data_IF_199459632590
#
_entry.id   IF_199459632590
#
_cell.length_a   1.000
_cell.length_b   1.000
_cell.length_c   1.000
_cell.angle_alpha   90.00
_cell.angle_beta   90.00
_cell.angle_gamma   90.00
#
_symmetry.space_group_name_H-M   'P 1'
#
loop_
_entity.id
_entity.type
_entity.pdbx_description
1 polymer ?
#
# COMPACT_ATOMS: atom_id res chain seq x y z
N UNK A 1 -22.55 -37.70 -36.74
CA UNK A 1 -22.35 -35.80 -37.23
C UNK A 1 -22.40 -34.88 -36.06
N UNK A 2 -23.69 -35.26 -35.04
CA UNK A 2 -24.22 -34.18 -35.13
C UNK A 2 -23.25 -34.03 -33.81
N UNK A 3 -22.61 -35.10 -32.79
CA UNK A 3 -21.15 -34.91 -31.98
C UNK A 3 -20.59 -34.35 -32.11
N UNK A 4 -19.63 -34.62 -33.62
CA UNK A 4 -18.19 -33.36 -34.27
C UNK A 4 -18.80 -32.45 -33.85
N UNK A 5 -20.20 -31.54 -34.52
CA UNK A 5 -20.28 -30.40 -34.77
C UNK A 5 -20.51 -29.62 -33.02
N UNK A 6 -20.94 -30.81 -32.43
CA UNK A 6 -20.86 -29.71 -31.29
C UNK A 6 -19.57 -29.42 -30.40
N UNK A 7 -19.07 -30.75 -30.49
CA UNK A 7 -17.74 -30.87 -30.12
C UNK A 7 -17.01 -29.16 -30.04
N UNK A 8 -17.13 -29.15 -32.05
CA UNK A 8 -16.25 -28.13 -32.82
C UNK A 8 -17.03 -26.95 -32.31
N UNK A 9 -18.04 -26.79 -31.83
CA UNK A 9 -19.02 -25.33 -31.52
C UNK A 9 -18.41 -24.77 -29.80
N UNK A 10 -18.21 -25.75 -29.05
CA UNK A 10 -17.96 -25.77 -28.02
C UNK A 10 -16.79 -25.14 -27.52
N UNK A 11 -15.82 -25.90 -28.71
CA UNK A 11 -14.31 -25.52 -29.09
C UNK A 11 -13.87 -23.83 -29.25
N UNK A 12 -14.76 -23.69 -30.02
CA UNK A 12 -14.78 -22.05 -30.35
C UNK A 12 -15.33 -21.48 -29.91
N UNK A 13 -16.53 -21.72 -28.55
CA UNK A 13 -16.73 -20.50 -27.92
C UNK A 13 -15.32 -20.76 -26.23
N UNK A 14 -14.74 -21.85 -26.45
CA UNK A 14 -13.83 -21.35 -25.45
C UNK A 14 -12.63 -20.35 -25.99
N UNK A 15 -12.33 -21.12 -27.33
CA UNK A 15 -11.13 -20.35 -27.63
C UNK A 15 -11.59 -18.77 -27.62
N UNK A 16 -12.47 -18.18 -28.08
CA UNK A 16 -13.59 -16.74 -27.78
C UNK A 16 -13.54 -16.30 -26.15
N UNK A 17 -14.10 -17.02 -25.39
CA UNK A 17 -13.64 -16.80 -24.36
C UNK A 17 -12.56 -16.63 -23.86
N UNK A 18 -11.39 -17.46 -24.08
CA UNK A 18 -9.65 -17.43 -23.29
C UNK A 18 -9.45 -16.18 -24.21
N UNK A 19 -9.51 -15.47 -25.31
CA UNK A 19 -8.99 -14.68 -26.35
C UNK A 19 -10.00 -13.08 -25.45
N UNK A 20 -11.10 -13.30 -25.15
CA UNK A 20 -11.13 -12.35 -24.32
C UNK A 20 -10.79 -11.83 -23.14
N UNK A 21 -10.89 -12.79 -22.09
CA UNK A 21 -9.93 -12.91 -20.72
C UNK A 21 -8.54 -12.87 -21.03
N UNK A 22 -8.15 -13.01 -21.75
CA UNK A 22 -6.48 -13.10 -22.36
C UNK A 22 -6.48 -11.42 -22.64
N UNK A 23 -7.45 -10.99 -23.43
CA UNK A 23 -7.23 -9.29 -23.91
C UNK A 23 -7.42 -8.47 -22.89
N UNK A 24 -8.61 -8.90 -21.87
CA UNK A 24 -8.93 -8.13 -20.83
C UNK A 24 -7.89 -8.14 -19.57
N UNK A 25 -7.69 -9.07 -19.61
CA UNK A 25 -6.12 -9.14 -18.26
C UNK A 25 -4.72 -8.67 -18.98
N UNK A 26 -4.92 -8.44 -20.55
CA UNK A 26 -3.50 -7.87 -20.70
C UNK A 26 -3.94 -6.28 -20.99
N UNK A 27 -4.74 -6.09 -21.03
CA UNK A 27 -4.91 -4.27 -21.04
C UNK A 27 -5.09 -3.61 -19.52
N UNK A 28 -5.71 -4.46 -18.57
CA UNK A 28 -5.02 -4.43 -17.13
C UNK A 28 -4.61 -4.54 -16.78
N UNK A 29 -3.07 -4.85 -17.41
CA UNK A 29 -1.45 -5.50 -17.06
C UNK A 29 -0.83 -3.54 -17.53
N UNK A 30 -1.32 -3.69 -19.36
CA UNK A 30 -0.86 -2.43 -19.30
C UNK A 30 -1.32 -0.91 -18.79
N UNK A 31 -2.58 -0.99 -18.23
CA UNK A 31 -2.82 0.14 -18.00
C UNK A 31 -2.66 0.28 -16.32
N UNK A 32 -1.57 -0.29 -15.50
CA UNK A 32 -1.34 -0.53 -14.57
C UNK A 32 -2.30 -1.01 -13.21
N UNK A 33 -3.15 -1.59 -13.57
CA UNK A 33 -4.56 -2.36 -12.43
C UNK A 33 -3.64 -3.24 -12.07
N UNK A 34 -2.81 -4.12 -12.49
CA UNK A 34 -2.12 -5.15 -11.79
C UNK A 34 -0.55 -4.53 -11.63
N UNK A 35 -0.32 -3.66 -11.09
CA UNK A 35 0.70 -3.09 -10.88
C UNK A 35 1.21 -2.65 -9.52
N UNK A 36 2.34 -3.54 -9.06
CA UNK A 36 2.99 -3.60 -7.19
C UNK A 36 3.31 -1.88 -7.33
N UNK A 37 3.25 -1.55 -8.71
CA UNK A 37 3.92 0.25 -8.47
C UNK A 37 2.85 1.16 -8.13
N UNK A 38 2.81 1.63 -6.99
CA UNK A 38 2.00 3.20 -6.45
C UNK A 38 2.01 4.09 -8.16
N UNK A 39 0.61 4.21 -8.67
CA UNK A 39 0.16 5.14 -9.38
C UNK A 39 0.29 6.87 -9.05
N UNK A 40 1.41 7.19 -9.78
CA UNK A 40 1.85 8.30 -9.64
C UNK A 40 0.54 9.76 -9.50
N UNK A 41 0.62 10.44 -8.58
CA UNK A 41 -0.90 11.30 -8.47
C UNK A 41 -1.13 11.52 -6.92
N UNK A 42 -2.24 12.51 -6.78
CA UNK A 42 -2.28 12.58 -5.39
C UNK A 42 -3.62 11.62 -5.01
N UNK A 43 -3.93 11.55 -3.78
CA UNK A 43 -4.29 10.33 -3.11
C UNK A 43 -5.03 11.04 -1.97
N UNK A 44 -6.36 11.40 -1.90
CA UNK A 44 -7.16 11.76 -0.44
C UNK A 44 -7.26 11.49 0.16
N UNK A 45 -7.46 12.21 1.70
CA UNK A 45 -7.59 11.57 2.94
C UNK A 45 -9.32 10.94 2.40
N UNK A 46 -9.74 9.73 3.23
CA UNK A 46 -10.97 9.29 3.34
C UNK A 46 -11.65 9.22 4.90
N UNK A 47 -12.76 9.68 5.11
CA UNK A 47 -13.39 9.96 6.56
C UNK A 47 -12.40 10.02 7.37
N UNK A 48 -11.69 11.66 7.26
CA UNK A 48 -11.01 12.54 8.70
C UNK A 48 -11.27 13.62 8.57
N UNK A 49 -12.20 14.41 9.34
CA UNK A 49 -13.02 15.03 9.61
C UNK A 49 -11.64 16.33 9.73
N UNK A 50 -10.75 15.83 10.88
CA UNK A 50 -9.60 16.85 11.24
C UNK A 50 -8.74 16.78 10.29
N UNK A 51 -8.48 15.91 9.48
CA UNK A 51 -7.19 15.83 8.26
C UNK A 51 -7.80 16.73 6.95
N UNK A 52 -8.91 16.87 6.92
CA UNK A 52 -10.22 16.70 5.25
C UNK A 52 -8.84 17.25 4.10
N UNK A 53 -8.31 17.81 4.18
CA UNK A 53 -7.33 18.32 3.19
C UNK A 53 -6.16 17.60 3.12
N UNK A 54 -5.81 16.65 3.42
CA UNK A 54 -4.50 16.08 3.51
C UNK A 54 -4.62 14.63 2.31
N UNK A 55 -3.51 14.58 2.32
CA UNK A 55 -2.99 13.86 0.91
C UNK A 55 -1.95 13.12 0.90
N UNK A 56 -1.95 12.39 0.17
CA UNK A 56 -0.31 11.38 0.07
C UNK A 56 0.11 12.34 -2.00
N UNK A 57 0.83 12.63 -1.92
CA UNK A 57 1.86 12.60 -3.38
C UNK A 57 2.36 11.43 -3.88
N UNK A 58 1.89 10.72 -5.17
CA UNK A 58 3.21 9.82 -5.28
C UNK A 58 3.78 10.32 -6.71
N UNK A 59 5.03 10.32 -6.68
CA UNK A 59 5.71 10.84 -8.18
C UNK A 59 7.05 10.00 -8.05
N UNK A 60 6.15 9.24 -9.48
CA UNK A 60 7.84 8.24 -9.59
C UNK A 60 7.28 6.63 -8.42
N UNK A 61 8.74 6.50 -8.04
CA UNK A 61 8.93 5.66 -6.83
C UNK A 61 8.88 6.25 -5.40
N UNK A 62 8.48 7.67 -5.22
CA UNK A 62 8.61 8.40 -4.30
C UNK A 62 7.28 8.84 -3.93
N UNK A 63 6.83 8.83 -2.38
CA UNK A 63 5.61 8.95 -1.73
C UNK A 63 5.89 10.23 -0.84
N UNK A 64 4.84 10.93 -0.41
CA UNK A 64 4.82 12.15 1.10
C UNK A 64 3.43 12.00 1.17
N UNK A 65 3.65 12.41 2.55
CA UNK A 65 2.09 12.67 2.70
C UNK A 65 1.87 14.62 3.13
N UNK A 66 1.18 14.86 3.14
CA UNK A 66 1.07 16.49 3.55
C UNK A 66 -0.44 16.65 4.03
N UNK A 67 -0.32 17.61 4.70
CA UNK A 67 -1.13 18.29 5.39
C UNK A 67 -2.25 17.47 6.48
N UNK A 68 -1.14 17.08 7.29
CA UNK A 68 -1.66 16.03 8.64
C UNK A 68 -0.38 15.90 8.85
N UNK A 69 -0.56 15.78 10.28
CA UNK A 69 -0.06 15.20 11.79
C UNK A 69 0.20 13.57 11.68
N UNK A 70 1.47 13.07 11.34
CA UNK A 70 1.43 11.99 11.39
C UNK A 70 2.28 11.16 12.34
N UNK A 71 3.02 12.30 14.03
CA UNK A 71 3.19 11.65 14.88
C UNK A 71 1.73 11.86 15.75
N UNK A 72 0.47 12.61 15.83
CA UNK A 72 -0.42 12.23 15.78
C UNK A 72 -1.09 11.41 16.12
N UNK A 73 -1.21 10.54 14.39
CA UNK A 73 -2.04 9.80 14.13
C UNK A 73 -1.21 8.34 13.98
N UNK A 74 0.11 8.38 14.42
CA UNK A 74 0.60 6.87 14.63
C UNK A 74 1.60 6.69 15.65
N UNK A 75 2.01 8.00 16.08
CA UNK A 75 2.73 7.43 17.86
C UNK A 75 1.90 6.79 18.78
N UNK A 76 0.96 7.39 19.00
CA UNK A 76 0.17 6.77 20.34
C UNK A 76 0.15 4.76 20.37
N UNK A 77 0.26 4.24 18.96
CA UNK A 77 0.02 2.85 18.66
C UNK A 77 1.24 2.54 18.58
N UNK A 78 2.39 3.30 18.02
CA UNK A 78 3.72 2.64 17.96
C UNK A 78 4.39 2.66 19.35
N UNK A 79 4.17 4.12 20.38
CA UNK A 79 4.40 4.10 21.86
C UNK A 79 4.33 2.46 22.35
N UNK A 80 2.61 2.48 22.58
CA UNK A 80 1.93 1.05 23.06
C UNK A 80 2.63 -0.03 22.83
N UNK A 81 3.23 -0.25 21.47
CA UNK A 81 3.77 -1.66 21.32
C UNK A 81 5.51 -1.52 21.62
N UNK A 82 6.26 -0.45 21.16
CA UNK A 82 7.38 -0.14 22.52
C UNK A 82 7.27 -0.58 23.70
N UNK A 83 6.37 -0.23 24.35
CA UNK A 83 6.07 -0.02 25.46
C UNK A 83 5.87 -1.75 25.94
N UNK A 84 4.89 -2.28 25.91
CA UNK A 84 4.99 -3.85 25.41
C UNK A 84 6.23 -4.88 25.07
N UNK A 85 7.28 -4.31 24.11
CA UNK A 85 8.38 -4.87 23.80
C UNK A 85 9.62 -4.53 24.88
N UNK A 86 9.77 -3.15 25.21
CA UNK A 86 10.97 -3.27 26.40
C UNK A 86 10.50 -3.48 27.76
N UNK A 87 8.97 -3.73 28.20
CA UNK A 87 8.73 -4.78 29.05
C UNK A 87 9.18 -6.19 29.08
N UNK A 88 9.00 -6.93 28.06
CA UNK A 88 9.99 -8.60 27.75
C UNK A 88 11.21 -7.90 27.79
N UNK A 89 11.94 -6.64 27.29
CA UNK A 89 13.18 -7.01 26.74
C UNK A 89 13.92 -5.46 26.87
N UNK A 90 14.16 -5.54 28.65
CA UNK A 90 14.30 -4.03 28.94
C UNK A 90 15.66 -3.25 28.33
N UNK A 91 16.71 -4.60 28.14
CA UNK A 91 18.19 -4.03 27.21
C UNK A 91 17.57 -3.08 25.65
N UNK A 92 16.78 -3.54 25.23
CA UNK A 92 16.60 -2.94 23.84
C UNK A 92 15.52 -1.27 24.10
N UNK A 93 15.75 -1.27 25.46
CA UNK A 93 15.26 0.35 25.51
C UNK A 93 16.30 1.32 25.07
N UNK A 94 15.85 2.20 24.10
CA UNK A 94 16.39 3.40 23.35
C UNK A 94 16.50 4.26 24.15
N UNK A 95 17.47 5.29 24.01
CA UNK A 95 17.55 6.71 24.79
C UNK A 95 16.71 7.29 24.61
N UNK A 96 16.24 8.20 25.36
CA UNK A 96 15.15 9.85 24.83
C UNK A 96 15.75 10.64 23.59
N UNK A 97 16.67 10.53 23.35
CA UNK A 97 17.10 11.12 21.77
C UNK A 97 16.55 10.37 20.29
N UNK A 98 17.22 8.85 21.04
CA UNK A 98 16.67 7.67 19.64
C UNK A 98 15.19 7.54 19.43
N UNK A 99 14.75 7.68 20.66
CA UNK A 99 13.32 7.50 20.66
C UNK A 99 12.29 8.27 19.71
N UNK A 100 12.87 9.92 20.28
CA UNK A 100 12.32 11.09 19.68
C UNK A 100 12.92 10.99 18.17
N UNK A 101 13.57 10.53 17.37
CA UNK A 101 14.40 10.50 16.34
C UNK A 101 13.75 9.37 15.74
N UNK A 102 13.22 7.83 16.51
CA UNK A 102 13.00 6.81 15.17
C UNK A 102 12.05 6.93 15.55
N UNK A 103 10.72 7.83 16.42
CA UNK A 103 9.42 8.13 16.17
C UNK A 103 8.77 9.29 15.77
N UNK A 104 9.30 9.70 14.75
CA UNK A 104 9.60 11.58 14.35
C UNK A 104 8.66 10.82 12.35
N UNK A 105 7.56 10.83 12.71
CA UNK A 105 7.08 10.22 11.66
C UNK A 105 6.15 11.83 10.71
N UNK A 106 6.52 12.47 11.08
CA UNK A 106 6.44 13.91 10.37
C UNK A 106 7.85 14.67 9.74
N UNK A 107 9.29 14.33 10.62
CA UNK A 107 10.00 14.85 9.97
C UNK A 107 10.55 13.77 8.66
N UNK A 108 10.25 12.50 8.83
CA UNK A 108 10.21 11.41 8.16
C UNK A 108 9.83 11.10 6.85
N UNK A 109 7.89 11.68 6.92
CA UNK A 109 6.85 11.28 5.65
C UNK A 109 6.48 12.00 5.22
N UNK A 110 6.44 13.56 6.26
CA UNK A 110 6.00 14.29 5.83
C UNK A 110 6.75 15.49 5.20
N UNK A 111 7.87 15.80 6.12
CA UNK A 111 8.78 16.82 5.53
C UNK A 111 9.34 16.46 4.21
N UNK A 112 9.21 15.24 4.25
CA UNK A 112 10.28 15.02 2.99
C UNK A 112 10.17 13.89 2.58
N UNK A 113 10.03 13.50 0.89
CA UNK A 113 9.77 12.35 0.12
C UNK A 113 10.85 10.93 0.63
N UNK A 114 9.81 9.98 0.54
CA UNK A 114 10.34 8.71 0.39
C UNK A 114 10.35 8.09 -0.89
N UNK A 115 11.35 7.22 -0.88
CA UNK A 115 11.22 6.42 -2.20
C UNK A 115 10.98 4.94 -1.48
N UNK A 116 10.27 4.44 -1.77
CA UNK A 116 9.69 3.15 -1.91
C UNK A 116 10.48 2.33 -2.62
N UNK A 117 11.14 1.32 -1.46
CA UNK A 117 11.37 0.08 -2.33
C UNK A 117 10.71 -1.21 -2.37
N UNK A 118 10.52 -1.28 -3.83
CA UNK A 118 9.29 -2.54 -4.45
C UNK A 118 9.96 -3.81 -4.31
N UNK A 119 9.67 -4.73 -3.51
CA UNK A 119 9.91 -6.37 -3.05
C UNK A 119 9.26 -7.03 -4.00
N UNK A 120 9.35 -7.86 -4.89
CA UNK A 120 8.47 -8.72 -5.45
C UNK A 120 8.73 -10.18 -4.68
N UNK A 121 7.30 -10.00 -3.53
CA UNK A 121 7.15 -11.22 -2.30
C UNK A 121 6.09 -11.84 -2.80
N UNK A 122 5.52 -12.89 -1.68
CA UNK A 122 4.31 -14.14 -1.47
C UNK A 122 3.25 -12.52 -1.48
N UNK A 123 3.47 -11.48 -0.71
CA UNK A 123 2.23 -10.70 -0.96
C UNK A 123 2.22 -9.62 -1.32
N UNK A 124 3.02 -9.30 -3.05
CA UNK A 124 3.22 -8.35 -3.62
C UNK A 124 3.44 -9.14 -4.81
N UNK A 125 2.96 -10.53 -5.13
CA UNK A 125 2.77 -11.15 -6.52
C UNK A 125 1.97 -10.54 -7.27
N UNK A 126 3.08 -10.33 -8.59
CA UNK A 126 2.38 -9.47 -10.39
C UNK A 126 0.84 -10.26 -10.43
N UNK A 127 -0.25 -9.33 -11.23
CA UNK A 127 -1.19 -9.91 -10.78
C UNK A 127 -2.76 -9.65 -10.24
N UNK A 128 -2.63 -9.54 -8.85
CA UNK A 128 -2.94 -9.31 -7.74
C UNK A 128 -3.43 -7.67 -7.82
N UNK A 129 -4.80 -7.18 -6.83
CA UNK A 129 -4.82 -5.78 -6.62
C UNK A 129 -4.45 -5.46 -5.36
N UNK A 130 -3.90 -6.23 -4.56
CA UNK A 130 -3.38 -5.32 -3.12
C UNK A 130 -2.35 -5.93 -2.94
N UNK A 131 -1.41 -4.78 -2.75
CA UNK A 131 0.10 -4.67 -2.65
C UNK A 131 0.86 -4.10 -1.37
N UNK A 132 1.64 -4.79 -0.59
CA UNK A 132 1.93 -4.43 1.11
C UNK A 132 3.45 -4.17 0.40
N UNK A 133 3.85 -3.07 0.79
CA UNK A 133 4.76 -2.05 0.93
C UNK A 133 5.55 -1.93 2.51
N UNK A 134 6.57 -1.90 3.04
CA UNK A 134 7.38 -1.38 4.19
C UNK A 134 7.81 -0.33 4.06
N UNK A 135 7.41 0.82 4.89
CA UNK A 135 8.38 2.02 4.61
C UNK A 135 9.15 1.90 5.75
N UNK A 136 10.52 1.81 5.59
CA UNK A 136 11.52 2.01 6.83
C UNK A 136 12.23 3.31 6.79
N UNK A 137 12.66 3.41 8.48
CA UNK A 137 13.85 4.67 8.38
C UNK A 137 14.80 3.90 9.47
N UNK A 138 15.04 2.60 9.04
CA UNK A 138 15.82 1.44 9.73
C UNK A 138 15.80 0.57 11.12
N UNK A 139 14.27 1.28 11.95
CA UNK A 139 13.59 0.57 12.97
C UNK A 139 12.66 0.17 12.58
N UNK A 140 11.16 0.50 13.16
CA UNK A 140 9.81 0.12 12.84
C UNK A 140 9.56 0.33 11.36
N UNK A 141 8.95 -0.41 10.77
CA UNK A 141 8.26 0.11 9.59
C UNK A 141 6.69 0.65 9.34
N UNK A 142 6.45 1.71 8.93
CA UNK A 142 5.07 1.61 8.52
C UNK A 142 4.88 1.25 7.27
N UNK A 143 3.53 0.23 7.33
CA UNK A 143 3.19 -0.85 6.78
C UNK A 143 2.25 -0.18 5.76
N UNK A 144 2.60 0.62 4.29
CA UNK A 144 1.05 0.55 3.29
C UNK A 144 0.44 -0.57 2.80
N UNK A 145 -0.58 -0.40 2.54
CA UNK A 145 -1.45 -1.49 1.34
C UNK A 145 -1.58 -0.44 0.56
N UNK A 146 -1.54 -0.63 -0.63
CA UNK A 146 -2.11 -0.19 -2.65
C UNK A 146 -2.47 -1.18 -2.85
N UNK A 147 -4.05 -0.31 -3.42
CA UNK A 147 -5.31 -1.47 -3.77
C UNK A 147 -4.66 -0.62 -5.08
N UNK A 148 -4.46 -1.53 -6.05
CA UNK A 148 -4.18 -1.02 -7.98
C UNK A 148 -5.37 -1.07 -7.80
N UNK A 149 -6.47 -1.70 -8.11
CA UNK A 149 -7.66 -1.85 -8.64
C UNK A 149 -8.42 -0.36 -8.54
N UNK A 150 -8.90 0.07 -6.92
CA UNK A 150 -9.42 1.30 -6.27
C UNK A 150 -8.61 2.66 -6.32
N UNK A 151 -7.40 2.54 -6.31
CA UNK A 151 -6.36 3.16 -6.54
C UNK A 151 -6.05 4.12 -5.00
N UNK A 152 -6.23 2.89 -3.60
CA UNK A 152 -6.65 3.58 -2.78
C UNK A 152 -4.90 3.18 -2.03
N UNK A 153 -4.27 3.98 -0.78
CA UNK A 153 -3.17 3.81 0.08
C UNK A 153 -3.50 3.92 1.04
N UNK A 154 -3.07 2.61 2.30
CA UNK A 154 -3.65 2.60 3.21
C UNK A 154 -2.42 2.51 4.20
N UNK A 155 -2.99 3.24 5.55
CA UNK A 155 -1.18 2.98 6.80
C UNK A 155 -2.06 1.65 7.52
N UNK A 156 -1.13 0.68 7.46
CA UNK A 156 -1.99 -0.48 8.58
C UNK A 156 -0.79 -0.70 9.74
N UNK A 157 -1.54 -1.10 10.08
CA UNK A 157 -1.04 -1.71 11.84
C UNK A 157 -1.66 -2.13 12.68
N UNK A 158 -0.51 -3.41 12.96
CA UNK A 158 -1.38 -4.50 13.74
C UNK A 158 -2.69 -5.25 13.05
N UNK A 159 -2.85 -4.94 11.98
CA UNK A 159 -4.32 -5.45 11.45
C UNK A 159 -5.59 -4.19 10.79
N UNK A 160 -5.15 -3.73 11.66
CA UNK A 160 -6.26 -2.01 11.74
C UNK A 160 -5.51 -1.21 10.60
N UNK A 161 -6.93 -0.76 9.95
CA UNK A 161 -6.75 -0.12 9.21
C UNK A 161 -6.46 1.89 9.73
N UNK A 162 -5.96 2.76 9.49
CA UNK A 162 -5.48 3.66 10.12
C UNK A 162 -5.83 4.92 9.43
N UNK A 163 -5.28 4.84 8.32
CA UNK A 163 -5.36 5.95 7.27
C UNK A 163 -5.93 5.21 6.15
N UNK A 164 -6.73 6.11 5.84
CA UNK A 164 -7.40 5.77 4.11
C UNK A 164 -7.16 6.74 3.42
N UNK A 165 -6.59 6.74 2.21
CA UNK A 165 -6.38 7.76 0.66
C UNK A 165 -6.45 7.32 -0.30
N UNK A 166 -7.81 7.64 -1.12
CA UNK A 166 -7.93 7.65 -2.45
C UNK A 166 -7.62 8.24 -3.24
N UNK A 167 -7.62 8.07 -4.86
CA UNK A 167 -6.96 8.76 -5.94
C UNK A 167 -8.62 9.31 -6.39
N UNK A 168 -8.39 10.55 -6.99
CA UNK A 168 -8.96 11.04 -7.72
C UNK A 168 -8.87 10.92 -8.90
#
# INVERSE_FOLDING_TARGET
MKKKKIIKTILIIILILAALTGGVFLALMLNGTFSQKLASGKYYIQGNDKYKDAYVEVKGDQIQFHNIDLNEMLLPKYVERYERHIKKFPEKKLSEEDFKSYYDFNGWLVDNPYTIEYFPDANNKLGTFIYNHGLTNGHLPVMIHYDSWEKTIKIIYEGDYILTFKKK
#
